data_IF_232908480200
#
_entry.id   IF_232908480200
#
_cell.length_a   1.000
_cell.length_b   1.000
_cell.length_c   1.000
_cell.angle_alpha   90.00
_cell.angle_beta   90.00
_cell.angle_gamma   90.00
#
_symmetry.space_group_name_H-M   'P 1'
#
loop_
_entity.id
_entity.type
_entity.pdbx_description
1 polymer ?
#
# COMPACT_ATOMS: atom_id res chain seq x y z
N UNK A 1 9.06 18.27 -14.23
CA UNK A 1 8.37 18.48 -13.09
C UNK A 1 6.96 17.96 -12.56
N UNK A 2 5.85 17.29 -13.27
CA UNK A 2 4.79 16.74 -13.36
C UNK A 2 4.96 15.61 -12.44
N UNK A 3 5.68 14.67 -12.03
CA UNK A 3 6.36 14.24 -11.38
C UNK A 3 6.94 13.98 -9.90
N UNK A 4 7.72 15.07 -10.05
CA UNK A 4 7.99 15.63 -8.78
C UNK A 4 6.52 16.52 -7.94
N UNK A 5 6.02 16.66 -8.53
CA UNK A 5 4.48 17.48 -8.13
C UNK A 5 3.73 16.28 -7.26
N UNK A 6 3.53 15.40 -8.15
CA UNK A 6 3.20 13.89 -7.58
C UNK A 6 3.61 13.13 -6.71
N UNK A 7 4.81 13.06 -6.67
CA UNK A 7 5.93 12.29 -5.47
C UNK A 7 5.72 13.93 -3.96
N UNK A 8 5.71 14.70 -4.05
CA UNK A 8 5.26 16.24 -2.68
C UNK A 8 4.20 15.71 -2.58
N UNK A 9 2.95 15.81 -3.34
CA UNK A 9 1.59 15.24 -2.60
C UNK A 9 1.90 14.03 -1.68
N UNK A 10 2.36 12.91 -2.42
CA UNK A 10 2.29 11.69 -1.38
C UNK A 10 2.99 12.23 -0.26
N UNK A 11 4.68 12.94 -0.39
CA UNK A 11 5.03 13.07 1.01
C UNK A 11 4.43 13.64 1.54
N UNK A 12 3.46 15.18 1.29
CA UNK A 12 2.73 15.59 2.11
C UNK A 12 1.65 14.57 3.09
N UNK A 13 1.03 13.45 2.67
CA UNK A 13 0.33 12.83 3.27
C UNK A 13 1.35 11.83 4.37
N UNK A 14 2.67 11.67 3.87
CA UNK A 14 3.46 10.93 4.68
C UNK A 14 3.57 11.35 5.89
N UNK A 15 3.80 12.94 5.59
CA UNK A 15 4.52 13.88 7.19
C UNK A 15 3.13 14.02 7.62
N UNK A 16 1.84 13.74 7.25
CA UNK A 16 0.75 13.79 8.10
C UNK A 16 0.34 12.42 8.65
N UNK A 17 0.52 11.76 8.09
CA UNK A 17 0.88 10.12 8.62
C UNK A 17 1.94 9.72 10.14
N UNK A 18 3.11 10.76 9.64
CA UNK A 18 3.80 11.09 10.83
C UNK A 18 3.44 11.72 12.42
N UNK A 19 2.76 12.42 11.96
CA UNK A 19 1.86 13.96 12.89
C UNK A 19 0.74 12.69 13.48
N UNK A 20 0.41 12.44 12.78
CA UNK A 20 -1.17 11.26 12.94
C UNK A 20 -0.73 10.29 14.90
N UNK A 21 0.90 9.44 13.82
CA UNK A 21 1.44 8.57 15.22
C UNK A 21 2.08 9.64 16.32
N UNK A 22 2.51 10.60 16.28
CA UNK A 22 3.21 11.39 17.13
C UNK A 22 1.90 11.35 18.21
N UNK A 23 1.19 11.83 17.75
CA UNK A 23 -0.44 12.12 18.33
C UNK A 23 -0.86 11.45 18.86
N UNK A 24 -0.75 9.72 18.49
CA UNK A 24 -1.75 8.56 19.09
C UNK A 24 -0.40 7.50 20.03
N UNK A 25 0.71 7.46 20.02
CA UNK A 25 1.61 6.91 20.46
C UNK A 25 1.88 7.93 21.87
N UNK A 26 2.54 6.64 22.49
CA UNK A 26 2.50 7.46 24.01
C UNK A 26 4.22 7.78 23.75
N UNK A 27 4.34 8.25 24.96
CA UNK A 27 6.19 8.46 24.83
C UNK A 27 6.53 9.37 23.67
N UNK A 28 5.66 9.79 22.96
CA UNK A 28 6.40 10.82 21.92
C UNK A 28 6.50 12.36 22.38
N UNK A 29 5.64 12.95 23.27
CA UNK A 29 5.49 14.05 24.10
C UNK A 29 4.76 14.94 23.53
N UNK A 30 3.59 14.43 22.47
CA UNK A 30 2.67 14.81 21.32
C UNK A 30 1.36 14.51 21.44
N UNK A 31 1.42 12.96 22.73
CA UNK A 31 0.23 12.19 22.85
C UNK A 31 -0.90 12.81 23.51
N UNK A 32 -1.85 12.96 22.70
CA UNK A 32 -3.36 13.63 22.66
C UNK A 32 -3.16 15.19 22.70
N UNK A 33 -2.13 15.71 22.01
CA UNK A 33 -2.08 17.09 21.72
C UNK A 33 -2.78 17.86 20.69
N UNK A 34 -4.14 18.42 21.18
CA UNK A 34 -4.90 18.66 20.19
C UNK A 34 -4.63 19.96 19.04
N UNK A 35 -3.39 20.58 19.39
CA UNK A 35 -2.97 21.66 18.32
C UNK A 35 -2.26 20.59 17.34
N UNK A 36 -1.89 19.45 17.77
CA UNK A 36 -0.97 18.86 16.72
C UNK A 36 -2.55 18.09 15.64
N UNK A 37 -3.57 17.59 16.68
CA UNK A 37 -4.71 16.93 16.14
C UNK A 37 -5.34 17.83 15.19
N UNK A 38 -5.37 18.98 15.35
CA UNK A 38 -6.25 20.09 14.10
C UNK A 38 -5.26 20.80 13.52
N UNK A 39 -3.97 20.37 13.35
CA UNK A 39 -3.13 20.99 11.71
C UNK A 39 -2.94 19.27 11.22
N UNK A 40 -3.32 18.37 11.74
CA UNK A 40 -3.58 17.08 10.65
C UNK A 40 -4.83 17.31 10.21
N UNK A 41 -6.01 17.28 10.89
CA UNK A 41 -6.93 17.49 9.81
C UNK A 41 -7.09 18.73 9.22
N UNK A 42 -6.54 20.04 9.26
CA UNK A 42 -6.40 20.81 8.33
C UNK A 42 -5.58 20.86 7.22
N UNK A 43 -4.21 19.87 7.08
CA UNK A 43 -3.69 19.91 6.43
C UNK A 43 -4.35 18.35 5.25
N UNK A 44 -5.19 17.51 6.10
CA UNK A 44 -5.84 16.77 5.23
C UNK A 44 -7.00 17.37 4.43
N UNK A 45 -7.77 18.30 5.11
CA UNK A 45 -8.75 18.64 4.52
C UNK A 45 -8.27 19.74 2.73
N UNK A 46 -7.29 20.15 3.50
CA UNK A 46 -6.62 21.77 2.47
C UNK A 46 -6.23 20.51 1.22
N UNK A 47 -4.70 18.97 1.35
CA UNK A 47 -4.82 18.52 0.61
C UNK A 47 -6.03 17.61 -0.33
N UNK A 48 -7.09 17.07 0.30
CA UNK A 48 -7.90 16.79 -0.55
C UNK A 48 -8.93 17.94 -1.11
N UNK A 49 -9.15 19.06 -0.95
CA UNK A 49 -9.71 20.27 -1.30
C UNK A 49 -9.17 20.23 -2.68
N UNK A 50 -7.85 20.76 -2.57
CA UNK A 50 -6.95 21.24 -3.71
C UNK A 50 -6.30 20.09 -4.66
N UNK A 51 -5.67 19.32 -3.93
CA UNK A 51 -5.26 17.89 -4.83
C UNK A 51 -5.61 16.78 -5.36
N UNK A 52 -6.25 15.86 -3.75
CA UNK A 52 -6.50 14.96 -3.85
C UNK A 52 -7.96 14.35 -3.76
N UNK A 53 -8.49 14.81 -4.54
CA UNK A 53 -10.16 14.89 -4.13
C UNK A 53 -10.75 13.50 -6.17
N UNK A 54 -12.19 13.58 -5.67
CA UNK A 54 -12.85 12.67 -6.80
C UNK A 54 -12.83 13.47 -8.19
N UNK A 55 -12.85 14.96 -8.24
CA UNK A 55 -13.32 15.69 -9.54
C UNK A 55 -11.73 15.97 -9.95
N UNK A 56 -10.67 15.82 -9.60
CA UNK A 56 -9.23 15.94 -10.03
C UNK A 56 -8.72 14.66 -11.05
N UNK A 57 -8.38 15.43 -11.87
CA UNK A 57 -7.53 14.22 -12.88
C UNK A 57 -6.08 13.80 -12.31
N UNK A 58 -5.51 12.48 -12.71
CA UNK A 58 -4.40 12.51 -12.30
C UNK A 58 -3.13 13.33 -13.11
N UNK A 59 -1.85 13.52 -12.59
CA UNK A 59 -0.88 13.81 -13.54
C UNK A 59 0.23 13.20 -12.82
N UNK A 60 1.65 13.06 -13.75
CA UNK A 60 2.93 12.57 -13.17
C UNK A 60 2.85 11.61 -12.82
N UNK A 61 3.65 10.55 -11.78
CA UNK A 61 3.66 9.13 -11.29
C UNK A 61 2.46 9.11 -10.60
N UNK A 62 2.08 7.45 -11.55
CA UNK A 62 0.40 6.65 -11.22
C UNK A 62 0.72 6.55 -9.80
N UNK A 63 2.10 5.73 -9.82
CA UNK A 63 2.65 5.08 -7.78
C UNK A 63 1.60 6.56 -6.94
N UNK A 64 1.95 7.49 -6.71
CA UNK A 64 1.51 8.37 -6.34
C UNK A 64 -0.02 8.73 -5.87
N UNK A 65 -0.39 8.09 -6.79
CA UNK A 65 -1.93 8.50 -6.46
C UNK A 65 -2.65 7.40 -6.33
N UNK A 66 -2.01 5.91 -7.25
CA UNK A 66 -2.89 4.52 -6.48
C UNK A 66 -2.24 4.15 -5.47
N UNK A 67 -0.73 4.76 -4.77
CA UNK A 67 -0.30 3.34 -4.03
C UNK A 67 0.09 5.17 -2.49
N UNK A 68 1.32 5.73 -2.80
CA UNK A 68 1.25 6.29 -2.07
C UNK A 68 0.64 7.52 -1.07
N UNK A 69 0.09 7.51 -2.30
CA UNK A 69 -1.11 8.99 -1.24
C UNK A 69 -1.92 8.25 -0.89
N UNK A 70 -3.04 7.49 -1.42
CA UNK A 70 -3.83 6.63 -0.32
C UNK A 70 -3.42 5.39 0.70
N UNK A 71 -2.64 5.20 0.03
CA UNK A 71 -2.04 4.27 1.84
C UNK A 71 -1.58 5.13 2.92
N UNK A 72 -1.08 6.06 3.12
CA UNK A 72 -0.75 7.33 3.95
C UNK A 72 -1.75 8.38 4.30
N UNK A 73 -2.63 8.54 3.25
CA UNK A 73 -4.21 9.17 3.89
C UNK A 73 -4.96 7.86 4.68
N UNK A 74 -5.05 6.78 4.42
CA UNK A 74 -6.06 5.71 5.27
C UNK A 74 -5.30 5.37 6.28
N UNK A 75 -3.96 5.42 6.63
CA UNK A 75 -3.39 4.89 7.91
C UNK A 75 -3.93 6.27 8.89
N UNK A 76 -3.86 7.76 8.19
CA UNK A 76 -4.15 9.02 9.02
C UNK A 76 -5.45 8.66 9.42
N UNK A 77 -6.56 8.22 8.73
CA UNK A 77 -7.81 8.20 8.89
C UNK A 77 -7.81 7.16 10.26
N UNK A 78 -6.84 5.76 10.13
CA UNK A 78 -6.99 4.27 10.77
C UNK A 78 -6.70 5.33 12.41
N UNK A 79 -5.60 6.04 12.52
CA UNK A 79 -5.05 6.90 13.72
C UNK A 79 -5.99 7.70 14.02
N UNK A 80 -6.65 8.25 13.57
CA UNK A 80 -7.59 9.73 13.86
C UNK A 80 -8.71 9.46 13.50
N UNK A 81 -9.69 8.33 13.35
CA UNK A 81 -11.10 8.15 12.93
C UNK A 81 -12.13 8.81 13.46
N UNK A 82 -11.66 8.66 15.08
CA UNK A 82 -13.01 9.68 16.09
C UNK A 82 -12.62 11.16 15.76
N UNK A 83 -11.47 11.57 15.26
CA UNK A 83 -10.96 12.89 15.72
C UNK A 83 -11.58 13.48 14.03
N UNK A 84 -11.59 12.62 12.81
CA UNK A 84 -12.40 13.07 11.66
C UNK A 84 -13.51 13.08 11.30
N UNK A 85 -14.15 14.02 11.66
CA UNK A 85 -16.25 14.22 11.30
C UNK A 85 -16.21 13.47 10.14
N UNK A 86 -17.89 12.59 10.23
CA UNK A 86 -17.97 11.63 9.01
C UNK A 86 -18.07 11.95 7.76
N UNK A 87 -18.62 12.96 7.62
CA UNK A 87 -18.60 13.86 6.18
C UNK A 87 -17.36 13.76 5.75
N UNK A 88 -16.28 14.24 6.44
CA UNK A 88 -14.67 14.29 5.61
C UNK A 88 -14.41 13.21 5.46
N UNK A 89 -14.09 11.72 6.39
CA UNK A 89 -14.13 10.65 5.76
C UNK A 89 -14.44 10.15 4.72
N UNK A 90 -15.65 10.36 5.03
CA UNK A 90 -16.60 9.95 3.34
C UNK A 90 -15.91 10.63 1.89
N UNK A 91 -15.61 11.82 1.96
CA UNK A 91 -14.83 12.20 1.51
C UNK A 91 -13.50 12.11 0.69
N UNK A 92 -13.06 11.38 1.72
CA UNK A 92 -11.46 10.86 1.72
C UNK A 92 -11.49 9.48 1.21
N UNK A 93 -12.68 8.64 1.17
CA UNK A 93 -13.16 7.31 0.62
C UNK A 93 -12.98 7.57 -0.29
N UNK A 94 -14.20 8.52 -1.17
CA UNK A 94 -14.57 8.97 -2.45
C UNK A 94 -13.28 9.53 -3.50
N UNK A 95 -12.63 10.05 -2.38
CA UNK A 95 -11.06 10.34 -3.54
C UNK A 95 -9.97 8.76 -3.56
N UNK A 96 -10.28 8.18 -2.88
CA UNK A 96 -9.52 6.78 -2.77
C UNK A 96 -10.50 6.00 -4.15
N UNK A 97 -11.42 5.95 -4.44
CA UNK A 97 -12.66 5.42 -5.00
C UNK A 97 -12.02 5.87 -6.33
N UNK A 98 -11.97 6.95 -6.36
CA UNK A 98 -11.38 7.64 -7.70
C UNK A 98 -10.33 7.38 -8.00
N UNK A 99 -9.36 7.11 -7.72
CA UNK A 99 -7.86 6.93 -8.10
C UNK A 99 -7.84 5.29 -8.15
N UNK A 100 -8.51 4.73 -6.93
CA UNK A 100 -8.07 3.24 -6.80
C UNK A 100 -9.59 2.90 -7.10
N UNK A 101 -9.94 2.50 -8.40
CA UNK A 101 -11.49 2.11 -8.38
C UNK A 101 -11.39 0.36 -8.27
N UNK A 102 -12.44 -0.05 -8.07
CA UNK A 102 -12.70 -1.29 -8.39
C UNK A 102 -11.42 -2.36 -9.19
N UNK A 103 -11.97 -1.52 -10.34
CA UNK A 103 -11.40 -2.09 -11.61
C UNK A 103 -10.02 -2.21 -11.62
N UNK A 104 -8.93 -1.50 -11.06
CA UNK A 104 -7.16 -1.42 -10.60
C UNK A 104 -7.14 -2.51 -10.29
N UNK A 105 -7.99 -3.41 -9.61
CA UNK A 105 -7.55 -4.68 -9.70
C UNK A 105 -8.21 -6.23 -10.89
N UNK A 106 -9.17 -5.48 -11.40
CA UNK A 106 -9.95 -6.43 -12.00
C UNK A 106 -9.17 -7.19 -12.92
N UNK A 107 -8.29 -6.67 -13.69
CA UNK A 107 -6.90 -7.25 -14.03
C UNK A 107 -5.82 -7.73 -13.56
N UNK A 108 -5.01 -9.01 -13.53
CA UNK A 108 -3.70 -9.05 -13.33
C UNK A 108 -2.57 -8.82 -14.54
N UNK A 109 -2.45 -7.25 -14.65
CA UNK A 109 -1.88 -7.03 -15.83
C UNK A 109 -1.12 -5.32 -15.44
N UNK A 110 -0.25 -4.61 -16.18
CA UNK A 110 -0.01 -3.89 -16.80
C UNK A 110 1.13 -2.88 -15.44
N UNK A 111 0.35 -2.11 -14.47
CA UNK A 111 0.46 -1.78 -12.91
C UNK A 111 -0.03 -2.55 -11.85
N UNK A 112 -0.36 -3.27 -12.04
CA UNK A 112 -1.55 -4.34 -11.11
C UNK A 112 -0.87 -5.76 -11.29
N UNK A 113 0.13 -5.60 -10.96
CA UNK A 113 1.29 -7.16 -11.02
C UNK A 113 2.31 -7.37 -9.68
N UNK A 114 2.08 -8.38 -8.87
CA UNK A 114 3.37 -8.78 -8.10
C UNK A 114 3.01 -7.92 -6.53
N UNK A 115 4.49 -6.77 -6.43
CA UNK A 115 4.31 -5.97 -5.46
C UNK A 115 3.15 -4.42 -5.37
N UNK A 116 2.97 -4.36 -6.55
CA UNK A 116 1.96 -3.28 -7.17
C UNK A 116 0.18 -3.69 -6.40
N UNK A 117 0.62 -4.85 -7.26
CA UNK A 117 -1.24 -5.62 -6.60
C UNK A 117 -0.79 -5.52 -5.48
N UNK A 118 -0.41 -6.47 -4.65
CA UNK A 118 -0.95 -6.10 -3.11
C UNK A 118 -0.64 -4.68 -2.67
N UNK A 119 0.46 -3.51 -2.88
CA UNK A 119 -0.38 -2.38 -2.75
C UNK A 119 -1.53 -1.79 -2.62
N UNK A 120 -1.70 -2.17 -3.87
CA UNK A 120 -3.33 -1.73 -4.10
C UNK A 120 -4.54 -2.43 -3.30
N UNK A 121 -4.26 -3.56 -2.87
CA UNK A 121 -4.96 -4.49 -2.23
C UNK A 121 -4.75 -4.03 -0.99
N UNK A 122 -3.97 -3.40 -0.35
CA UNK A 122 -3.51 -2.83 0.78
C UNK A 122 -4.30 -1.46 0.92
N UNK A 123 -4.20 -0.72 0.58
CA UNK A 123 -5.25 0.30 0.02
C UNK A 123 -6.83 0.05 -0.07
N UNK A 124 -7.50 -0.86 -1.15
CA UNK A 124 -8.73 -1.04 -1.29
C UNK A 124 -9.14 -1.93 0.04
N UNK A 125 -8.03 -2.87 0.97
CA UNK A 125 -8.47 -3.17 2.24
C UNK A 125 -8.98 -2.72 3.10
N UNK A 126 -7.79 -1.16 3.36
CA UNK A 126 -8.15 -0.07 4.47
C UNK A 126 -8.84 0.98 3.70
N UNK A 127 -9.50 1.20 3.09
CA UNK A 127 -10.50 1.65 2.14
C UNK A 127 -11.48 1.15 2.62
N UNK A 128 -11.96 -0.05 2.34
CA UNK A 128 -13.24 -1.04 3.00
C UNK A 128 -13.29 -0.69 4.65
N UNK A 129 -12.64 -0.71 5.28
CA UNK A 129 -12.54 -0.44 6.51
C UNK A 129 -12.70 0.81 7.39
N UNK A 130 -12.19 2.13 6.57
CA UNK A 130 -12.36 3.23 7.09
C UNK A 130 -13.70 3.59 6.83
N UNK A 131 -14.09 2.82 5.38
CA UNK A 131 -15.69 3.31 4.96
C UNK A 131 -16.48 2.71 5.42
N UNK A 132 -16.52 1.30 6.15
CA UNK A 132 -17.38 0.28 6.33
C UNK A 132 -17.96 -0.56 5.52
N UNK A 133 -17.43 -0.98 4.35
CA UNK A 133 -17.68 -1.40 3.12
C UNK A 133 -17.13 -3.17 3.21
N UNK A 134 -17.88 -4.01 3.70
CA UNK A 134 -17.54 -5.21 3.37
C UNK A 134 -16.97 -5.46 1.76
N UNK A 135 -17.62 -4.86 0.89
CA UNK A 135 -17.57 -5.50 -0.42
C UNK A 135 -15.70 -5.18 -0.84
N UNK A 136 -15.41 -4.01 -0.30
CA UNK A 136 -14.00 -3.36 -0.94
C UNK A 136 -13.08 -4.62 0.15
N UNK A 137 -13.33 -4.67 0.96
CA UNK A 137 -12.30 -6.00 2.01
C UNK A 137 -12.35 -7.27 1.07
N UNK A 138 -13.40 -7.88 1.03
CA UNK A 138 -13.64 -9.15 0.12
C UNK A 138 -12.72 -8.63 -1.53
N UNK A 139 -12.83 -7.48 -2.12
CA UNK A 139 -12.27 -7.51 -3.33
C UNK A 139 -11.11 -7.52 -3.10
N UNK A 140 -10.34 -6.76 -1.93
CA UNK A 140 -8.98 -7.07 -2.04
C UNK A 140 -8.04 -8.01 -0.89
N UNK A 141 -9.33 -8.81 -0.49
CA UNK A 141 -8.56 -10.15 0.01
C UNK A 141 -8.89 -11.01 -1.55
N UNK A 142 -9.95 -11.63 -2.50
CA UNK A 142 -10.23 -12.14 -3.47
C UNK A 142 -8.43 -11.56 -4.62
N UNK A 143 -8.31 -10.43 -4.95
CA UNK A 143 -7.66 -9.82 -5.71
C UNK A 143 -6.03 -9.84 -5.44
N UNK A 144 -5.71 -10.51 -4.40
CA UNK A 144 -4.28 -11.13 -3.58
C UNK A 144 -3.97 -12.53 -4.47
N UNK A 145 -5.14 -13.56 -4.66
CA UNK A 145 -4.98 -14.83 -5.11
C UNK A 145 -4.00 -14.81 -6.62
N UNK A 146 -3.99 -14.10 -7.88
CA UNK A 146 -3.23 -14.16 -8.78
C UNK A 146 -1.73 -13.94 -8.48
N UNK A 147 -1.51 -13.48 -7.53
CA UNK A 147 0.10 -12.92 -6.91
C UNK A 147 0.57 -14.00 -5.74
N UNK A 148 -0.14 -15.46 -5.61
CA UNK A 148 0.53 -16.81 -4.79
C UNK A 148 0.94 -17.56 -6.36
N UNK A 149 0.35 -17.71 -7.20
CA UNK A 149 1.08 -18.97 -8.25
C UNK A 149 2.45 -18.66 -8.54
N UNK A 150 2.97 -19.14 -8.58
CA UNK A 150 4.31 -19.51 -9.14
C UNK A 150 3.79 -19.26 -10.86
N UNK A 151 4.91 -18.28 -11.29
CA UNK A 151 5.15 -17.82 -12.64
C UNK A 151 6.41 -18.81 -13.24
N UNK A 152 6.02 -18.90 -14.93
CA UNK A 152 6.96 -19.09 -16.18
C UNK A 152 7.58 -18.10 -16.54
N UNK A 153 6.73 -16.91 -16.42
CA UNK A 153 7.39 -15.69 -17.22
C UNK A 153 6.84 -14.19 -16.59
N UNK A 154 7.47 -13.50 -16.76
CA UNK A 154 6.83 -12.30 -16.43
C UNK A 154 7.09 -11.67 -14.92
N UNK A 155 6.07 -11.12 -14.23
CA UNK A 155 6.23 -10.33 -12.85
C UNK A 155 5.67 -11.95 -12.48
N UNK A 156 6.32 -12.12 -11.02
CA UNK A 156 6.06 -13.03 -9.93
C UNK A 156 7.32 -13.69 -9.41
N UNK A 157 6.41 -14.65 -8.55
CA UNK A 157 7.47 -15.74 -8.37
C UNK A 157 8.10 -17.48 -8.59
N UNK A 158 9.68 -17.39 -9.45
CA UNK A 158 9.38 -18.49 -10.31
C UNK A 158 9.83 -19.91 -9.10
N UNK A 159 9.78 -20.86 -9.64
CA UNK A 159 9.99 -22.41 -9.06
C UNK A 159 11.98 -22.66 -8.53
N UNK A 160 12.66 -21.51 -9.29
CA UNK A 160 13.73 -21.53 -8.82
C UNK A 160 14.46 -20.71 -7.59
N UNK A 161 13.45 -19.97 -7.21
CA UNK A 161 13.34 -18.67 -6.39
C UNK A 161 13.46 -17.45 -6.77
N UNK A 162 13.66 -17.44 -7.81
CA UNK A 162 13.63 -16.08 -8.65
C UNK A 162 12.61 -15.36 -8.25
N UNK A 163 12.54 -13.80 -8.42
CA UNK A 163 11.61 -13.06 -8.22
C UNK A 163 11.84 -11.95 -9.25
N UNK A 164 10.68 -11.62 -10.29
CA UNK A 164 10.76 -10.96 -11.25
C UNK A 164 10.08 -10.02 -11.47
N UNK A 165 10.57 -8.67 -11.27
CA UNK A 165 9.43 -7.04 -11.70
C UNK A 165 9.21 -6.51 -12.68
N UNK A 166 8.27 -5.69 -12.97
CA UNK A 166 8.39 -4.66 -14.65
C UNK A 166 9.21 -5.87 -15.63
N UNK A 167 8.48 -6.56 -15.91
CA UNK A 167 8.71 -7.67 -16.59
C UNK A 167 9.60 -8.58 -17.11
N UNK A 168 10.69 -8.07 -16.57
CA UNK A 168 12.11 -8.60 -16.79
C UNK A 168 13.33 -8.86 -15.22
N UNK A 169 13.24 -7.81 -14.92
CA UNK A 169 14.26 -7.15 -13.79
C UNK A 169 14.03 -8.21 -12.55
N UNK A 170 14.88 -8.81 -12.12
CA UNK A 170 15.17 -9.59 -10.91
C UNK A 170 15.20 -8.15 -9.71
N UNK A 171 14.35 -8.60 -8.94
CA UNK A 171 13.90 -7.71 -7.99
C UNK A 171 13.67 -7.83 -6.73
N UNK A 172 14.34 -9.22 -6.36
CA UNK A 172 13.91 -10.33 -4.85
C UNK A 172 14.23 -8.46 -3.55
N UNK A 173 15.13 -8.15 -3.73
CA UNK A 173 15.19 -7.08 -2.91
C UNK A 173 14.45 -5.52 -2.39
N UNK A 174 13.73 -5.69 -3.93
CA UNK A 174 13.49 -3.98 -3.43
C UNK A 174 11.96 -4.59 -3.60
N UNK A 175 11.33 -4.78 -5.17
CA UNK A 175 9.86 -4.87 -5.22
C UNK A 175 9.32 -6.39 -4.57
N UNK A 176 10.10 -7.10 -3.99
CA UNK A 176 10.17 -8.27 -3.92
C UNK A 176 9.57 -7.70 -1.69
N UNK A 177 10.66 -7.26 -1.25
CA UNK A 177 10.61 -6.63 -0.35
C UNK A 177 9.03 -6.24 0.24
N UNK A 178 8.86 -5.29 -0.95
CA UNK A 178 7.30 -4.52 -1.07
C UNK A 178 5.81 -5.52 -0.52
N UNK A 179 6.67 -6.67 -1.53
CA UNK A 179 5.70 -7.50 -1.94
C UNK A 179 5.47 -8.41 -0.60
N UNK A 180 6.58 -9.18 0.27
CA UNK A 180 6.43 -9.81 1.24
C UNK A 180 6.39 -8.71 2.34
N UNK A 181 6.09 -7.95 2.44
CA UNK A 181 5.78 -6.84 3.41
C UNK A 181 4.36 -6.62 3.75
N UNK A 182 3.75 -6.49 2.30
CA UNK A 182 2.50 -5.99 2.02
C UNK A 182 1.57 -7.65 2.35
N UNK A 183 2.19 -8.41 1.78
CA UNK A 183 1.51 -9.69 1.99
C UNK A 183 1.33 -10.27 3.72
N UNK A 184 2.37 -9.70 4.12
CA UNK A 184 2.42 -10.14 5.69
C UNK A 184 1.45 -9.27 6.50
N UNK A 185 1.44 -8.15 6.15
CA UNK A 185 0.57 -6.63 6.83
C UNK A 185 -1.31 -7.42 6.62
N UNK A 186 -1.55 -7.83 5.28
CA UNK A 186 -2.52 -8.09 4.94
C UNK A 186 -2.54 -9.18 5.69
N UNK A 187 -2.59 -10.30 5.57
CA UNK A 187 -2.61 -11.86 6.41
C UNK A 187 -2.48 -11.47 7.40
N UNK A 188 -1.62 -10.73 8.17
CA UNK A 188 -2.06 -10.70 9.56
C UNK A 188 -3.38 -9.96 10.37
N UNK A 189 -3.60 -8.83 9.73
CA UNK A 189 -5.19 -7.61 9.09
C UNK A 189 -6.31 -8.27 8.90
N UNK A 190 -6.22 -9.90 7.88
CA UNK A 190 -7.67 -10.23 7.64
C UNK A 190 -7.72 -11.13 8.75
N UNK A 191 -6.73 -12.05 9.43
CA UNK A 191 -6.78 -13.05 10.36
C UNK A 191 -7.86 -13.27 11.21
N UNK A 192 -8.47 -14.07 11.13
CA UNK A 192 -9.72 -14.42 12.01
C UNK A 192 -10.57 -13.88 11.68
N UNK A 193 -10.82 -12.70 10.99
CA UNK A 193 -11.76 -11.84 10.05
C UNK A 193 -13.16 -12.79 9.32
N UNK A 194 -14.06 -12.39 8.96
CA UNK A 194 -14.57 -12.86 7.74
C UNK A 194 -14.26 -12.97 6.43
N UNK A 195 -13.04 -11.97 6.61
CA UNK A 195 -12.25 -12.16 5.46
C UNK A 195 -10.97 -12.56 5.24
N UNK A 196 -10.86 -13.49 6.22
CA UNK A 196 -9.33 -13.85 6.09
C UNK A 196 -8.76 -14.35 4.64
N UNK A 197 -7.68 -14.53 3.94
CA UNK A 197 -6.85 -15.12 3.22
C UNK A 197 -6.69 -16.38 3.68
N UNK A 198 -7.77 -17.18 2.83
CA UNK A 198 -7.82 -18.75 2.65
C UNK A 198 -7.41 -19.40 1.84
N UNK A 199 -7.23 -18.73 0.50
CA UNK A 199 -6.25 -19.14 -0.49
C UNK A 199 -4.85 -20.33 -0.16
N UNK A 200 -5.14 -21.56 -0.57
CA UNK A 200 -4.46 -22.29 -0.22
C UNK A 200 -2.92 -21.81 -0.75
N UNK A 201 -2.78 -21.53 -2.33
CA UNK A 201 -1.81 -20.83 -2.26
C UNK A 201 -0.76 -20.05 -1.74
N UNK A 202 -1.69 -19.31 -1.32
CA UNK A 202 -0.53 -18.23 0.33
C UNK A 202 0.57 -18.94 0.72
N UNK A 203 0.30 -20.79 1.00
CA UNK A 203 1.64 -21.37 1.13
C UNK A 203 2.52 -21.03 0.35
N UNK A 204 2.73 -20.47 -0.95
CA UNK A 204 3.82 -20.83 -1.79
C UNK A 204 4.94 -18.99 -1.54
N UNK A 205 4.00 -18.33 -0.69
CA UNK A 205 4.78 -16.79 -0.62
C UNK A 205 5.58 -17.35 1.22
N UNK A 206 5.09 -17.84 1.63
CA UNK A 206 5.73 -18.41 3.06
C UNK A 206 6.73 -19.58 2.77
N UNK A 207 6.49 -20.61 1.93
CA UNK A 207 7.98 -21.20 1.41
C UNK A 207 9.48 -20.24 0.44
N UNK A 208 8.55 -19.68 -0.16
CA UNK A 208 9.29 -18.01 -0.70
C UNK A 208 10.32 -17.49 0.27
N UNK A 209 10.25 -17.65 1.34
CA UNK A 209 10.84 -16.70 2.33
C UNK A 209 12.42 -17.54 2.54
N UNK A 210 12.05 -18.92 2.23
CA UNK A 210 13.35 -19.47 2.47
C UNK A 210 14.17 -19.94 1.26
N UNK A 211 13.22 -20.30 0.15
CA UNK A 211 13.89 -20.34 -1.42
C UNK A 211 14.00 -19.15 -2.22
N UNK A 212 13.44 -17.79 -2.18
CA UNK A 212 13.58 -17.00 -2.42
C UNK A 212 14.19 -15.66 -2.11
N UNK A 213 13.76 -15.58 -1.04
CA UNK A 213 14.56 -14.28 -0.10
C UNK A 213 16.00 -14.52 0.94
N UNK A 214 16.11 -15.76 1.91
CA UNK A 214 16.97 -15.84 2.04
C UNK A 214 18.80 -16.24 1.88
N UNK A 215 18.97 -16.53 0.53
CA UNK A 215 19.80 -16.90 -0.46
C UNK A 215 20.29 -15.40 -0.79
N UNK A 216 19.28 -14.44 -0.90
CA UNK A 216 20.13 -12.99 -1.13
C UNK A 216 20.84 -12.35 -0.01
N UNK A 217 20.54 -12.33 1.74
CA UNK A 217 20.62 -11.95 2.78
C UNK A 217 21.86 -12.51 3.03
N UNK A 218 22.79 -11.67 3.42
CA UNK A 218 23.86 -11.89 3.72
C UNK A 218 24.44 -10.94 4.87
N UNK A 219 24.75 -11.53 6.16
CA UNK A 219 24.89 -10.39 7.52
C UNK A 219 24.44 -9.30 7.74
N UNK A 220 22.98 -9.40 7.24
CA UNK A 220 21.94 -8.40 7.42
C UNK A 220 21.59 -7.72 6.39
N UNK A 221 22.27 -7.62 5.20
CA UNK A 221 22.63 -6.81 3.93
C UNK A 221 21.10 -8.04 2.64
N UNK A 222 20.23 -7.29 2.19
CA UNK A 222 20.45 -8.06 1.03
C UNK A 222 21.05 -7.91 -0.57
N UNK A 223 21.82 -8.52 -1.58
CA UNK A 223 22.60 -8.27 -2.39
C UNK A 223 21.89 -7.18 -3.16
N UNK A 224 22.58 -6.29 -3.65
CA UNK A 224 22.09 -5.07 -4.55
C UNK A 224 22.23 -5.83 -6.16
N UNK A 225 22.83 -6.93 -6.41
CA UNK A 225 22.20 -7.41 -7.40
C UNK A 225 20.76 -7.95 -7.63
N UNK A 226 19.79 -7.61 -6.65
CA UNK A 226 18.64 -7.92 -6.72
C UNK A 226 17.51 -7.16 -6.66
N UNK A 227 18.23 -5.88 -6.30
CA UNK A 227 17.73 -4.42 -5.55
C UNK A 227 17.13 -3.48 -6.70
N UNK A 228 17.93 -4.16 -8.26
CA UNK A 228 17.60 -2.86 -9.48
C UNK A 228 17.68 -1.65 -8.90
N UNK A 229 16.91 -0.94 -9.19
CA UNK A 229 17.03 0.89 -9.54
C UNK A 229 17.06 1.52 -8.18
N UNK A 230 17.10 0.68 -6.97
CA UNK A 230 16.72 0.94 -5.60
C UNK A 230 18.13 1.02 -4.96
N UNK A 231 18.84 0.97 -5.65
CA UNK A 231 20.86 1.02 -5.58
C UNK A 231 21.43 2.74 -5.64
N UNK A 232 20.58 3.49 -6.19
CA UNK A 232 20.94 4.72 -6.05
C UNK A 232 20.23 6.18 -5.52
N UNK A 233 20.01 5.39 -4.32
CA UNK A 233 19.13 6.17 -2.89
C UNK A 233 19.98 6.13 -1.77
#
# INVERSE_FOLDING_TARGET
ESYVLSGRMADSFVRLNTMAQAYRQQGTGLTGNTGLRDAVLTGLEHLNTQVYNDGQARYGNWYSWQIGAPQALLDVCVLMYDAIAPERRARYCAAVDHFVPDSAVASYTGTSTGANRVDLCRVLALRGVVGGSAAKIALARDALSPVFPLVTRGDGLYADGSFIQHTTVPYTGSYGSVMLGGLGLLFALLKGSAWEVTDPKRQVVFDAVENAWAPFLFNGLVMDSVAGRAISR
#
